data_IF_173014335175
#
_entry.id   IF_173014335175
#
_cell.length_a   1.000
_cell.length_b   1.000
_cell.length_c   1.000
_cell.angle_alpha   90.00
_cell.angle_beta   90.00
_cell.angle_gamma   90.00
#
_symmetry.space_group_name_H-M   'P 1'
#
loop_
_entity.id
_entity.type
_entity.pdbx_description
1 polymer ?
#
# COMPACT_ATOMS: atom_id res chain seq x y z
N UNK A 1 -6.05 -2.27 -6.58
CA UNK A 1 -4.97 -2.71 -6.96
C UNK A 1 -4.37 -1.41 -6.79
N UNK A 2 -2.79 -0.92 -7.22
CA UNK A 2 -2.14 -0.33 -7.41
C UNK A 2 -1.47 0.00 -9.07
N UNK A 3 -1.39 1.34 -10.16
CA UNK A 3 -1.51 1.34 -11.00
C UNK A 3 -0.72 2.49 -11.12
N UNK A 4 0.42 2.02 -12.13
CA UNK A 4 1.86 3.58 -12.00
C UNK A 4 1.27 4.11 -13.81
N UNK A 5 0.84 5.59 -14.02
CA UNK A 5 0.11 6.02 -15.32
C UNK A 5 1.44 5.83 -16.50
N UNK A 6 0.72 5.38 -17.76
CA UNK A 6 2.05 5.39 -18.30
C UNK A 6 2.12 6.56 -18.81
N UNK A 7 3.32 6.42 -19.94
CA UNK A 7 3.85 7.47 -20.84
C UNK A 7 2.44 8.08 -22.29
N UNK A 8 1.43 8.80 -21.91
CA UNK A 8 0.37 9.07 -23.19
C UNK A 8 -1.08 8.52 -22.33
N UNK A 9 -1.15 7.63 -21.93
CA UNK A 9 -2.27 7.33 -20.51
C UNK A 9 -2.68 8.45 -20.16
N UNK A 10 -4.87 8.43 -20.12
CA UNK A 10 -4.94 9.66 -19.70
C UNK A 10 -6.00 8.69 -18.42
N UNK A 11 -6.27 9.06 -17.51
CA UNK A 11 -6.51 8.70 -16.33
C UNK A 11 -8.43 8.00 -16.23
N UNK A 12 -9.16 8.84 -17.36
CA UNK A 12 -10.02 8.15 -17.59
C UNK A 12 -10.34 6.73 -18.67
N UNK A 13 -9.37 7.15 -19.29
CA UNK A 13 -9.30 5.80 -20.17
C UNK A 13 -9.20 4.26 -19.21
N UNK A 14 -7.76 4.58 -18.42
CA UNK A 14 -7.52 3.60 -17.09
C UNK A 14 -8.76 3.12 -16.34
N UNK A 15 -9.69 4.34 -15.89
CA UNK A 15 -10.88 4.00 -15.36
C UNK A 15 -11.81 3.08 -16.13
N UNK A 16 -12.28 3.58 -17.08
CA UNK A 16 -12.88 2.57 -18.14
C UNK A 16 -12.24 1.90 -18.12
N UNK A 17 -11.12 0.67 -18.23
CA UNK A 17 -10.24 -0.45 -18.54
C UNK A 17 -10.52 -1.19 -17.45
N UNK A 18 -10.31 -0.64 -16.24
CA UNK A 18 -10.47 -1.06 -15.16
C UNK A 18 -11.85 -1.37 -14.09
N UNK A 19 -13.17 -0.53 -14.56
CA UNK A 19 -14.41 -0.72 -13.99
C UNK A 19 -14.35 0.40 -12.84
N UNK A 20 -13.14 1.30 -12.61
CA UNK A 20 -13.12 2.26 -11.80
C UNK A 20 -14.02 3.63 -11.95
N UNK A 21 -15.11 4.00 -11.08
CA UNK A 21 -15.46 5.69 -11.08
C UNK A 21 -14.54 6.57 -10.70
N UNK A 22 -14.39 7.91 -11.52
CA UNK A 22 -13.35 8.26 -11.37
C UNK A 22 -13.63 9.45 -10.30
N UNK A 23 -14.96 9.73 -9.57
CA UNK A 23 -15.33 10.28 -8.42
C UNK A 23 -14.89 9.71 -7.35
N UNK A 24 -14.82 8.27 -7.95
CA UNK A 24 -14.55 6.90 -6.29
C UNK A 24 -12.66 6.96 -6.18
N UNK A 25 -12.33 7.21 -7.40
CA UNK A 25 -10.66 7.51 -7.70
C UNK A 25 -10.27 8.42 -6.95
N UNK A 26 -10.91 9.52 -7.24
CA UNK A 26 -10.53 10.83 -6.58
C UNK A 26 -10.91 10.75 -4.95
N UNK A 27 -11.59 10.10 -4.64
CA UNK A 27 -12.07 9.91 -3.32
C UNK A 27 -10.77 9.22 -2.62
N UNK A 28 -10.84 8.34 -3.18
CA UNK A 28 -9.20 7.25 -2.80
C UNK A 28 -8.49 7.43 -2.63
N UNK A 29 -7.33 8.15 -3.62
CA UNK A 29 -6.33 9.08 -3.91
C UNK A 29 -6.33 10.60 -3.41
N UNK A 30 -7.13 10.93 -2.72
CA UNK A 30 -7.11 12.08 -2.44
C UNK A 30 -5.93 13.48 -1.52
N UNK A 31 -5.04 12.44 -1.72
CA UNK A 31 -3.72 13.04 -1.62
C UNK A 31 -2.60 13.45 -2.72
N UNK A 32 -3.50 12.58 -4.17
CA UNK A 32 -2.92 13.11 -5.75
C UNK A 32 -3.78 13.76 -6.06
N UNK A 33 -3.12 14.71 -7.17
CA UNK A 33 -4.35 15.24 -8.14
C UNK A 33 -4.85 14.73 -9.19
N UNK A 34 -5.45 13.72 -9.10
CA UNK A 34 -6.10 12.48 -9.95
C UNK A 34 -5.97 13.13 -11.87
N UNK A 35 -6.40 15.04 -11.18
CA UNK A 35 -6.52 15.61 -13.12
C UNK A 35 -5.23 15.71 -13.80
N UNK A 36 -4.12 16.04 -12.31
CA UNK A 36 -3.05 16.92 -12.92
C UNK A 36 -1.75 15.17 -12.75
N UNK A 37 -1.77 14.35 -13.25
CA UNK A 37 -1.61 13.19 -12.91
C UNK A 37 -0.20 12.91 -14.06
N UNK A 38 0.75 12.76 -13.93
CA UNK A 38 2.09 12.46 -15.01
C UNK A 38 2.09 10.89 -15.59
N UNK A 39 2.88 10.98 -15.94
CA UNK A 39 3.68 9.13 -16.50
C UNK A 39 4.71 8.99 -15.33
N UNK A 40 4.26 7.77 -14.91
CA UNK A 40 5.17 7.32 -13.77
C UNK A 40 4.53 7.33 -12.51
N UNK A 41 3.24 8.61 -12.08
CA UNK A 41 2.63 8.71 -10.98
C UNK A 41 1.71 7.36 -10.94
N UNK A 42 2.05 6.70 -9.47
CA UNK A 42 1.23 5.57 -8.92
C UNK A 42 0.21 6.10 -8.03
N UNK A 43 -1.15 5.49 -8.68
CA UNK A 43 -2.04 5.96 -8.05
C UNK A 43 -3.45 3.92 -7.72
N UNK A 44 -4.09 4.12 -6.52
CA UNK A 44 -4.51 3.74 -5.96
C UNK A 44 -6.23 2.93 -6.88
N UNK A 45 -6.40 2.46 -7.64
CA UNK A 45 -7.54 2.07 -8.57
C UNK A 45 -8.64 0.99 -7.25
N UNK A 46 -9.40 1.90 -7.09
CA UNK A 46 -10.39 0.73 -5.59
C UNK A 46 -11.43 0.07 -7.04
N UNK A 47 -11.16 -1.59 -5.91
CA UNK A 47 -12.45 -2.19 -7.07
C UNK A 47 -11.86 -3.03 -8.12
N UNK A 48 -10.85 -2.66 -8.36
CA UNK A 48 -10.04 -2.91 -9.67
C UNK A 48 -9.99 -4.53 -9.74
N UNK A 49 -10.24 -5.49 -10.33
CA UNK A 49 -9.74 -6.61 -10.46
C UNK A 49 -8.96 -7.09 -11.29
N UNK A 50 -7.62 -7.90 -10.58
CA UNK A 50 -6.40 -8.24 -11.27
C UNK A 50 -7.02 -9.31 -12.88
N UNK A 51 -7.43 -9.60 -12.71
CA UNK A 51 -8.38 -10.23 -14.20
C UNK A 51 -8.36 -9.40 -15.35
N UNK A 52 -8.57 -7.84 -15.57
CA UNK A 52 -8.45 -6.86 -15.98
C UNK A 52 -7.57 -7.20 -17.03
N UNK A 53 -6.21 -7.56 -16.28
CA UNK A 53 -4.50 -7.51 -16.51
C UNK A 53 -4.20 -8.41 -17.45
N UNK A 54 -5.26 -9.40 -17.71
CA UNK A 54 -4.90 -10.31 -18.96
C UNK A 54 -4.97 -10.04 -20.13
N UNK A 55 -5.82 -8.44 -19.99
CA UNK A 55 -6.50 -8.63 -21.74
C UNK A 55 -6.02 -7.93 -22.59
N UNK A 56 -4.79 -7.46 -22.17
CA UNK A 56 -4.03 -6.29 -23.33
C UNK A 56 -2.11 -6.96 -23.46
N UNK A 57 -1.91 -7.82 -24.07
CA UNK A 57 -1.15 -7.90 -24.77
C UNK A 57 -0.70 -8.96 -25.87
N UNK A 58 -1.75 -8.15 -27.33
CA UNK A 58 -0.69 -8.53 -28.13
C UNK A 58 -0.52 -6.90 -28.87
N UNK A 59 0.50 -6.94 -29.42
CA UNK A 59 0.90 -6.02 -30.35
C UNK A 59 2.50 -6.67 -30.68
N UNK A 60 2.83 -7.36 -32.19
CA UNK A 60 3.80 -7.73 -31.99
C UNK A 60 5.49 -7.26 -32.26
N UNK A 61 6.30 -6.77 -31.49
CA UNK A 61 7.55 -6.49 -31.65
C UNK A 61 8.32 -7.69 -32.84
N UNK A 62 8.56 -7.13 -33.91
CA UNK A 62 9.20 -7.65 -34.86
C UNK A 62 10.77 -8.55 -34.55
N UNK A 63 10.60 -9.52 -35.06
CA UNK A 63 11.91 -10.78 -34.88
C UNK A 63 13.45 -10.14 -34.81
N UNK A 64 13.86 -9.96 -34.43
CA UNK A 64 15.61 -9.90 -34.87
C UNK A 64 16.27 -11.22 -33.88
N UNK A 65 16.55 -11.91 -35.23
CA UNK A 65 17.62 -13.70 -35.24
C UNK A 65 18.60 -13.33 -34.50
N UNK A 66 18.60 -14.33 -33.29
CA UNK A 66 20.26 -14.84 -33.20
C UNK A 66 20.46 -15.90 -32.41
N UNK A 67 20.42 -17.25 -33.07
CA UNK A 67 20.60 -18.62 -32.29
C UNK A 67 22.14 -18.75 -31.58
N UNK A 68 22.13 -19.99 -31.40
CA UNK A 68 21.93 -20.62 -30.45
C UNK A 68 23.75 -20.56 -29.38
N UNK A 69 23.63 -21.01 -27.80
CA UNK A 69 24.14 -21.93 -27.14
C UNK A 69 23.77 -22.51 -25.92
N UNK A 70 23.87 -23.71 -26.29
CA UNK A 70 23.98 -25.05 -25.25
C UNK A 70 24.71 -25.26 -23.94
N UNK A 71 24.30 -25.65 -23.24
CA UNK A 71 24.53 -26.66 -21.90
C UNK A 71 24.34 -26.01 -20.90
N UNK A 72 24.15 -26.28 -19.80
CA UNK A 72 23.76 -27.78 -19.48
C UNK A 72 22.57 -27.75 -17.67
N UNK A 73 22.24 -28.63 -17.79
CA UNK A 73 21.62 -29.10 -16.36
C UNK A 73 22.49 -29.11 -15.25
N UNK A 74 22.53 -29.19 -13.63
CA UNK A 74 22.27 -30.14 -12.88
C UNK A 74 21.00 -30.37 -12.35
N UNK A 75 20.76 -31.26 -12.01
CA UNK A 75 20.11 -32.45 -11.32
C UNK A 75 20.85 -32.08 -10.24
N UNK A 76 19.81 -32.20 -8.70
CA UNK A 76 19.94 -32.31 -7.59
C UNK A 76 18.48 -31.52 -7.04
N UNK A 77 18.17 -31.76 -5.90
CA UNK A 77 18.00 -33.45 -4.92
C UNK A 77 16.24 -32.69 -4.50
N UNK A 78 15.63 -34.08 -4.50
CA UNK A 78 14.71 -34.06 -3.49
C UNK A 78 14.83 -34.02 -2.24
N UNK A 79 14.69 -32.94 -1.49
CA UNK A 79 14.00 -33.14 -0.01
C UNK A 79 14.05 -32.02 0.60
N UNK A 80 13.25 -31.30 0.57
CA UNK A 80 12.65 -30.55 2.17
C UNK A 80 11.66 -30.62 2.37
N UNK A 81 11.58 -31.26 3.56
CA UNK A 81 9.90 -31.51 3.87
C UNK A 81 9.23 -30.18 4.28
N UNK A 82 8.16 -29.98 4.07
CA UNK A 82 6.87 -29.33 4.17
C UNK A 82 6.66 -29.35 5.25
N UNK A 83 7.83 -28.29 6.68
CA UNK A 83 7.24 -27.86 7.69
C UNK A 83 5.41 -27.72 7.58
N UNK A 84 4.62 -27.95 8.01
CA UNK A 84 3.30 -27.61 7.95
C UNK A 84 3.21 -26.48 8.77
N UNK A 85 2.23 -25.68 7.99
CA UNK A 85 2.08 -24.68 8.71
C UNK A 85 1.54 -24.48 10.51
N UNK A 86 2.45 -23.66 11.39
CA UNK A 86 1.76 -24.04 12.99
C UNK A 86 -0.01 -23.56 12.81
N UNK A 87 -0.56 -24.66 13.29
CA UNK A 87 -2.17 -24.44 13.71
C UNK A 87 -2.99 -22.48 13.82
N UNK A 88 -4.10 -22.68 13.41
CA UNK A 88 -4.98 -21.29 13.09
C UNK A 88 -4.86 -20.67 14.44
N UNK A 89 -4.17 -20.00 14.37
CA UNK A 89 -3.91 -18.93 15.73
C UNK A 89 -5.17 -17.90 15.45
N UNK A 90 -6.24 -17.80 16.41
CA UNK A 90 -7.16 -17.74 16.19
C UNK A 90 -6.82 -15.91 16.03
N UNK A 91 -6.90 -15.49 14.87
CA UNK A 91 -6.40 -13.89 14.67
C UNK A 91 -6.93 -12.92 16.04
N UNK A 92 -6.41 -12.16 16.10
CA UNK A 92 -6.27 -11.14 17.03
C UNK A 92 -7.71 -9.85 16.56
N UNK A 93 -8.51 -10.05 16.76
CA UNK A 93 -9.84 -9.06 16.44
C UNK A 93 -9.80 -7.50 16.52
N UNK A 94 -8.78 -7.22 17.46
CA UNK A 94 -8.08 -6.50 18.05
C UNK A 94 -7.01 -5.64 17.01
N UNK A 95 -6.79 -4.85 16.92
CA UNK A 95 -5.95 -3.39 16.56
C UNK A 95 -4.76 -3.19 17.43
N UNK A 96 -3.44 -3.28 17.69
CA UNK A 96 -2.44 -3.05 18.25
C UNK A 96 -2.74 -1.66 18.07
N UNK A 97 -2.08 -0.56 18.91
CA UNK A 97 -1.17 0.67 18.22
C UNK A 97 0.52 0.50 17.46
N UNK A 98 0.22 0.80 16.67
CA UNK A 98 1.61 0.70 15.56
C UNK A 98 2.83 1.46 16.29
N UNK A 99 2.84 2.49 16.99
CA UNK A 99 3.50 3.20 17.13
C UNK A 99 2.67 3.98 18.65
N UNK A 100 3.61 4.45 19.79
CA UNK A 100 3.40 4.90 21.16
C UNK A 100 3.31 6.48 20.58
N UNK A 101 2.38 7.41 20.98
CA UNK A 101 2.90 8.78 20.05
C UNK A 101 1.54 9.84 20.81
N UNK A 102 1.62 10.98 20.56
CA UNK A 102 0.19 11.83 20.73
C UNK A 102 -0.06 12.00 19.11
N UNK A 103 -1.79 11.78 19.12
CA UNK A 103 -2.21 12.26 17.76
C UNK A 103 -2.17 13.73 17.57
N UNK A 104 -1.68 14.00 16.13
CA UNK A 104 -1.47 15.27 15.95
C UNK A 104 -2.57 15.82 14.81
N UNK A 105 -2.76 14.69 14.17
CA UNK A 105 -3.96 15.54 13.44
C UNK A 105 -5.38 14.30 13.30
N UNK A 106 -6.58 13.57 13.64
CA UNK A 106 -7.44 13.57 13.81
C UNK A 106 -8.00 12.56 12.53
N UNK A 107 -8.44 11.37 12.31
CA UNK A 107 -9.23 11.20 10.82
C UNK A 107 -10.67 11.99 11.23
N UNK A 108 -10.62 12.57 9.39
CA UNK A 108 -12.13 13.36 9.15
C UNK A 108 -11.72 14.59 8.32
N UNK A 109 -13.12 15.75 7.85
CA UNK A 109 -12.53 16.51 7.69
C UNK A 109 -11.88 17.27 8.49
N UNK A 110 -11.11 18.06 7.78
CA UNK A 110 -10.23 18.80 8.58
C UNK A 110 -9.69 20.31 7.55
N UNK A 111 -9.22 21.09 7.88
CA UNK A 111 -7.94 22.28 7.31
C UNK A 111 -6.74 21.54 7.12
N UNK A 112 -6.64 21.34 5.47
CA UNK A 112 -5.33 20.71 4.79
C UNK A 112 -4.22 21.65 6.06
N UNK A 113 -3.48 20.75 6.36
CA UNK A 113 -2.25 22.33 7.21
C UNK A 113 -1.10 22.90 6.29
N UNK A 114 -0.79 22.70 5.52
CA UNK A 114 -0.26 23.06 4.10
C UNK A 114 -0.97 24.26 3.05
N UNK A 115 -2.34 23.72 2.36
CA UNK A 115 -3.27 24.20 1.55
C UNK A 115 -4.26 24.66 1.75
N UNK A 116 -4.63 24.98 3.86
CA UNK A 116 -5.44 25.61 4.21
C UNK A 116 -6.95 25.45 3.41
N UNK A 117 -7.00 24.43 2.74
CA UNK A 117 -8.39 24.22 2.17
C UNK A 117 -9.28 23.13 2.89
N UNK A 118 -10.54 22.87 2.70
CA UNK A 118 -11.14 21.64 3.40
C UNK A 118 -10.17 20.49 2.87
N UNK A 119 -9.94 19.17 3.37
CA UNK A 119 -9.31 18.09 3.08
C UNK A 119 -10.27 17.03 3.92
N UNK A 120 -10.34 15.97 3.40
CA UNK A 120 -10.70 14.78 4.45
C UNK A 120 -9.27 13.48 4.91
N UNK A 121 -8.94 13.35 5.97
CA UNK A 121 -8.00 12.93 6.44
C UNK A 121 -8.45 11.38 6.70
N UNK A 122 -8.00 10.45 5.82
CA UNK A 122 -8.10 9.23 5.85
C UNK A 122 -7.69 8.16 6.86
N UNK A 123 -7.09 9.02 7.45
CA UNK A 123 -6.31 8.52 8.66
C UNK A 123 -5.90 9.15 9.71
N UNK A 124 -4.82 7.96 11.02
CA UNK A 124 -4.57 9.54 11.85
C UNK A 124 -2.93 9.85 11.87
N UNK A 125 -2.57 10.91 11.96
CA UNK A 125 -1.07 11.13 12.16
C UNK A 125 -0.45 11.42 13.50
N UNK A 126 0.46 10.06 14.11
CA UNK A 126 0.86 9.83 15.71
C UNK A 126 2.09 10.18 15.18
N UNK A 127 2.15 11.47 16.04
CA UNK A 127 3.65 12.50 15.91
C UNK A 127 4.78 10.96 16.56
N UNK A 128 5.36 11.11 16.19
CA UNK A 128 7.02 10.17 16.68
C UNK A 128 8.22 10.52 16.01
N UNK A 129 9.31 10.26 17.11
CA UNK A 129 10.88 10.76 16.29
C UNK A 129 11.06 9.68 15.25
N UNK A 130 11.94 10.51 14.22
CA UNK A 130 12.42 9.94 12.61
C UNK A 130 13.11 8.71 13.44
N UNK A 131 12.86 7.56 12.41
CA UNK A 131 13.50 6.60 12.93
C UNK A 131 13.38 5.29 13.95
N UNK A 132 12.10 6.14 14.54
CA UNK A 132 11.41 5.37 15.86
C UNK A 132 10.71 4.20 15.20
N UNK A 133 10.07 2.83 15.83
CA UNK A 133 9.96 1.67 15.12
C UNK A 133 8.47 1.40 14.92
N UNK A 134 7.73 1.69 13.83
CA UNK A 134 6.44 0.93 13.39
C UNK A 134 6.42 -0.31 13.53
N UNK A 135 4.81 -0.48 14.32
CA UNK A 135 4.75 -1.78 14.47
C UNK A 135 3.51 -2.19 13.46
N UNK A 136 3.17 -3.50 13.22
CA UNK A 136 2.18 -4.32 12.44
C UNK A 136 1.41 -4.08 13.71
N UNK A 137 -0.10 -3.66 12.98
CA UNK A 137 -1.00 -3.39 14.29
C UNK A 137 -1.74 -4.56 14.53
N UNK A 138 -1.72 -5.86 13.02
CA UNK A 138 -3.10 -6.81 13.14
C UNK A 138 -1.92 -7.76 12.70
N UNK A 139 -2.20 -9.02 12.45
CA UNK A 139 -1.55 -10.44 11.76
C UNK A 139 -2.19 -9.96 10.33
N UNK A 140 -1.67 -10.42 9.17
CA UNK A 140 -1.53 -10.37 7.92
C UNK A 140 -0.27 -10.72 6.96
N UNK A 141 -0.37 -10.10 5.92
CA UNK A 141 0.62 -10.31 4.52
C UNK A 141 0.46 -8.60 4.25
N UNK A 142 1.96 -8.83 3.63
CA UNK A 142 2.35 -7.17 3.27
C UNK A 142 1.76 -7.46 1.62
N UNK A 143 0.43 -6.94 1.48
CA UNK A 143 -0.01 -6.27 -0.14
C UNK A 143 1.25 -5.43 -0.68
N UNK A 144 1.57 -4.11 -0.01
CA UNK A 144 2.41 -3.43 -1.13
C UNK A 144 3.40 -2.63 0.46
N UNK A 145 4.61 -2.87 -0.50
CA UNK A 145 5.51 -2.52 0.21
C UNK A 145 6.71 -0.86 -0.60
N UNK A 146 6.71 -0.04 -0.57
CA UNK A 146 7.29 1.08 -1.92
C UNK A 146 6.54 2.34 -1.73
N UNK A 147 7.00 3.19 -2.83
CA UNK A 147 6.95 4.58 -2.77
C UNK A 147 5.30 4.92 -3.19
N UNK A 148 4.56 5.57 -2.87
CA UNK A 148 3.13 5.87 -2.99
C UNK A 148 3.03 7.72 -2.77
N UNK A 149 3.42 7.96 -4.31
CA UNK A 149 2.55 9.33 -4.07
C UNK A 149 2.83 10.18 -3.16
N UNK A 150 2.03 10.97 -2.71
CA UNK A 150 2.13 11.93 -1.64
C UNK A 150 1.93 11.25 -0.14
N UNK A 151 1.82 9.96 0.19
CA UNK A 151 2.32 8.90 0.99
C UNK A 151 3.58 8.77 1.61
N UNK A 152 4.17 8.64 0.50
CA UNK A 152 6.74 8.61 0.41
C UNK A 152 6.42 7.35 0.75
N UNK A 153 6.85 6.48 1.39
CA UNK A 153 7.46 5.06 1.73
C UNK A 153 5.94 4.81 3.08
N UNK A 154 5.56 3.73 2.33
CA UNK A 154 4.21 2.92 2.71
C UNK A 154 4.80 1.38 2.48
N UNK A 155 3.80 0.98 3.70
CA UNK A 155 3.56 -0.45 3.82
C UNK A 155 1.95 -0.49 3.86
N UNK A 156 1.48 -1.12 3.20
CA UNK A 156 0.02 -1.78 3.59
C UNK A 156 -0.18 -3.12 3.70
N UNK A 157 -0.98 -3.55 4.80
CA UNK A 157 -1.27 -5.22 5.18
C UNK A 157 -2.39 -5.14 5.29
N UNK A 158 -2.59 -6.42 4.37
CA UNK A 158 -4.05 -7.19 4.23
C UNK A 158 -4.07 -8.06 5.85
N UNK A 159 -5.23 -7.61 6.01
CA UNK A 159 -5.75 -8.84 7.20
C UNK A 159 -7.11 -9.63 7.30
N UNK A 160 -7.15 -10.75 7.61
CA UNK A 160 -8.32 -11.77 7.92
C UNK A 160 -9.43 -10.82 7.85
N UNK A 161 -10.14 -11.19 7.34
CA UNK A 161 -11.93 -10.40 6.98
C UNK A 161 -11.72 -9.22 5.89
N UNK A 162 -10.97 -9.29 5.08
CA UNK A 162 -11.19 -7.98 3.96
C UNK A 162 -10.90 -6.43 4.59
N UNK A 163 -9.85 -6.73 5.88
CA UNK A 163 -9.64 -5.35 6.19
C UNK A 163 -7.97 -5.05 5.88
N UNK A 164 -7.62 -3.65 5.73
CA UNK A 164 -6.15 -3.30 5.77
C UNK A 164 -5.78 -2.32 6.47
N UNK A 165 -4.30 -2.32 6.51
CA UNK A 165 -4.08 -1.19 7.49
C UNK A 165 -3.13 -0.23 6.29
N UNK A 166 -2.79 0.68 6.43
CA UNK A 166 -1.43 1.60 5.66
C UNK A 166 -0.66 2.55 6.56
N UNK A 167 0.87 2.20 6.92
CA UNK A 167 1.66 2.99 7.45
C UNK A 167 2.63 4.02 6.25
N UNK A 168 2.34 4.97 6.52
CA UNK A 168 3.04 6.03 5.66
C UNK A 168 4.29 6.75 6.13
N UNK A 169 4.61 7.70 5.30
CA UNK A 169 6.10 8.55 5.74
C UNK A 169 6.86 8.25 6.04
N UNK A 170 7.74 6.70 5.79
CA UNK A 170 8.11 5.52 6.17
C UNK A 170 9.50 6.37 5.94
N UNK A 171 10.86 5.94 6.66
CA UNK A 171 11.83 6.36 6.03
C UNK A 171 13.05 5.09 5.80
N UNK A 172 12.29 3.82 5.99
CA UNK A 172 12.46 2.57 5.89
C UNK A 172 11.55 1.69 5.77
N UNK A 173 11.48 0.88 5.02
CA UNK A 173 10.38 -0.76 4.77
C UNK A 173 11.52 -1.50 5.36
N UNK A 174 10.99 -2.54 6.18
CA UNK A 174 11.69 -3.67 7.28
C UNK A 174 11.02 -5.05 6.12
N UNK A 175 10.27 -5.01 5.86
CA UNK A 175 9.61 -6.16 5.07
C UNK A 175 9.14 -6.13 3.43
N UNK A 176 9.34 -6.87 2.63
CA UNK A 176 8.76 -6.85 1.63
C UNK A 176 7.61 -7.49 1.21
N UNK A 177 6.94 -7.39 0.07
CA UNK A 177 5.80 -7.54 -0.31
C UNK A 177 5.49 -9.09 -0.41
N UNK A 178 4.45 -9.49 -0.37
CA UNK A 178 4.20 -10.90 -0.07
C UNK A 178 4.41 -11.49 1.22
N UNK A 179 5.20 -10.82 2.35
CA UNK A 179 5.96 -11.13 3.63
C UNK A 179 4.40 -11.41 4.41
N UNK A 180 4.42 -12.70 5.22
CA UNK A 180 3.42 -12.60 6.26
C UNK A 180 4.17 -12.10 7.78
N UNK A 181 3.17 -11.11 8.00
CA UNK A 181 3.57 -10.52 9.11
C UNK A 181 2.45 -10.62 10.63
N UNK A 182 2.87 -10.73 12.01
CA UNK A 182 2.59 -11.03 12.77
C UNK A 182 2.14 -9.51 13.52
N UNK A 183 1.28 -9.46 14.21
CA UNK A 183 0.86 -8.02 15.52
C UNK A 183 1.95 -7.93 16.11
N UNK A 184 2.81 -6.61 15.91
CA UNK A 184 3.58 -6.10 17.00
C UNK A 184 4.89 -6.26 16.32
N UNK A 185 5.19 -7.12 15.31
CA UNK A 185 6.56 -6.90 14.74
C UNK A 185 6.83 -5.67 13.70
N UNK A 186 8.13 -5.74 14.05
CA UNK A 186 8.67 -4.54 13.52
C UNK A 186 8.56 -4.50 11.39
N UNK A 187 7.69 -3.36 11.31
CA UNK A 187 7.47 -3.31 9.79
C UNK A 187 7.98 -2.43 9.24
N UNK A 188 8.36 -1.23 9.81
CA UNK A 188 9.12 0.14 8.88
C UNK A 188 9.90 0.77 10.54
N UNK A 189 10.11 2.26 9.71
CA UNK A 189 10.34 3.21 10.85
C UNK A 189 9.94 5.11 10.30
N UNK A 190 9.56 5.08 11.52
CA UNK A 190 9.15 6.74 11.14
C UNK A 190 10.14 7.62 10.29
N UNK A 191 9.44 8.17 9.51
CA UNK A 191 10.66 9.55 8.37
C UNK A 191 9.64 10.25 8.03
N UNK A 192 9.69 11.13 7.37
CA UNK A 192 9.35 12.69 6.49
C UNK A 192 9.28 11.92 5.15
N UNK A 193 8.35 11.17 4.43
CA UNK A 193 8.88 10.72 2.59
C UNK A 193 7.21 11.64 2.85
N UNK A 194 7.37 11.64 1.56
CA UNK A 194 6.25 12.08 0.37
C UNK A 194 5.72 13.52 1.24
N UNK A 195 4.72 13.88 1.17
CA UNK A 195 4.12 14.84 1.75
C UNK A 195 3.55 15.20 3.01
N UNK A 196 4.65 15.51 3.96
CA UNK A 196 5.06 15.69 5.30
C UNK A 196 5.44 17.12 5.82
N UNK A 197 5.09 17.27 6.88
CA UNK A 197 5.87 18.78 7.33
C UNK A 197 6.47 18.48 8.90
N UNK A 198 6.83 16.99 8.98
CA UNK A 198 7.27 16.36 10.10
C UNK A 198 7.50 14.94 10.44
N UNK A 199 8.51 14.72 10.79
CA UNK A 199 8.35 13.78 11.26
C UNK A 199 7.35 12.41 12.14
N UNK A 200 6.21 11.72 12.08
CA UNK A 200 5.38 11.60 12.28
C UNK A 200 4.66 9.88 11.18
N UNK A 201 3.97 9.11 11.90
CA UNK A 201 3.49 7.84 11.19
C UNK A 201 1.97 8.58 10.68
N UNK A 202 1.61 8.34 9.49
CA UNK A 202 0.65 8.54 8.86
C UNK A 202 -0.30 7.13 9.35
N UNK A 203 -1.45 6.66 9.52
CA UNK A 203 -1.64 5.38 10.15
C UNK A 203 -3.37 5.21 9.92
N UNK A 204 -3.74 4.42 9.08
CA UNK A 204 -5.17 3.96 8.57
C UNK A 204 -5.67 3.07 8.38
N UNK A 205 -6.98 2.70 8.74
CA UNK A 205 -7.39 1.34 9.06
C UNK A 205 -8.67 1.58 8.08
N UNK A 206 -8.94 0.71 6.77
CA UNK A 206 -9.71 0.31 5.49
C UNK A 206 -10.42 -0.99 5.96
N UNK A 207 -11.36 -0.87 5.55
CA UNK A 207 -12.44 -1.88 5.13
C UNK A 207 -12.69 -1.98 3.68
N UNK A 208 -12.06 -3.15 2.96
CA UNK A 208 -11.80 -2.72 1.43
C UNK A 208 -10.99 -2.04 1.33
N UNK A 209 -11.71 -0.78 0.29
CA UNK A 209 -10.93 0.34 -0.42
C UNK A 209 -11.48 2.08 0.83
N UNK A 210 -12.60 1.56 1.58
CA UNK A 210 -12.76 2.61 2.27
C UNK A 210 -12.30 2.58 3.40
N UNK A 211 -11.64 3.99 3.78
CA UNK A 211 -10.77 4.56 4.88
C UNK A 211 -12.01 4.36 5.81
N UNK A 212 -11.43 3.81 7.25
CA UNK A 212 -12.99 4.12 8.05
C UNK A 212 -11.72 4.92 9.48
N UNK A 213 -12.39 5.14 10.76
CA UNK A 213 -11.75 5.78 11.99
C UNK A 213 -10.62 5.10 12.63
N UNK A 214 -9.43 5.31 12.45
CA UNK A 214 -9.01 3.90 13.35
C UNK A 214 -8.88 3.97 14.49
N UNK A 215 -9.38 4.75 15.42
CA UNK A 215 -9.22 5.21 16.68
C UNK A 215 -10.41 3.99 17.20
N UNK A 216 -11.71 3.81 16.76
CA UNK A 216 -12.89 2.55 16.93
C UNK A 216 -12.13 1.44 16.58
N UNK A 217 -11.19 1.06 16.31
CA UNK A 217 -10.13 -0.28 16.36
C UNK A 217 -8.84 -0.02 17.24
N UNK A 218 -8.13 0.59 17.43
CA UNK A 218 -7.23 0.58 17.88
C UNK A 218 -7.15 0.43 19.45
N UNK A 219 -6.39 -0.62 20.17
CA UNK A 219 -7.05 -0.94 21.63
C UNK A 219 -5.95 -1.10 22.06
#
# INVERSE_FOLDING_TARGET
IFYTLRKGEKIEAVCKRYGVELAKLRQVNHTVDVVALKPGDEIFLPGARPEALAVTHEEPLKAEKSAPARNAAPRVAKNAKQKEAPGAVKASRSYRWPIMGRINSPFGWRRHPITRRQDFHTGIDIKASRGAVIRCARDGRVAYAGWMGGYGKVAVIEHPGGQSTLYAHCSTLLLKQGAAVKQGENIARVGTTGRSTGPHLHFEVRNGNSPVNPLKYLK
#
